data_IF_468644202785
#
_entry.id   IF_468644202785
#
_cell.length_a   1.000
_cell.length_b   1.000
_cell.length_c   1.000
_cell.angle_alpha   90.00
_cell.angle_beta   90.00
_cell.angle_gamma   90.00
#
_symmetry.space_group_name_H-M   'P 1'
#
loop_
_entity.id
_entity.type
_entity.pdbx_description
1 polymer ?
#
# COMPACT_ATOMS: atom_id res chain seq x y z
N UNK A 1 8.14 15.65 -18.89
CA UNK A 1 7.51 15.71 -17.44
C UNK A 1 8.56 15.47 -16.36
N UNK A 2 8.97 16.68 -15.52
CA UNK A 2 9.75 16.59 -14.08
C UNK A 2 8.98 15.88 -13.15
N UNK A 3 9.66 14.95 -12.53
CA UNK A 3 9.90 14.07 -11.35
C UNK A 3 10.23 14.94 -10.05
N UNK A 4 10.06 15.00 -8.84
CA UNK A 4 10.71 16.04 -8.34
C UNK A 4 11.70 15.22 -7.30
N UNK A 5 12.93 15.44 -7.98
CA UNK A 5 14.06 14.73 -7.09
C UNK A 5 14.58 15.30 -5.97
N UNK A 6 14.21 16.57 -5.26
CA UNK A 6 14.58 16.18 -3.81
C UNK A 6 13.27 16.15 -3.08
N UNK A 7 12.58 15.22 -3.13
CA UNK A 7 11.67 14.48 -2.77
C UNK A 7 12.68 12.90 -2.11
N UNK A 8 13.66 12.93 -2.88
CA UNK A 8 14.33 11.30 -2.35
C UNK A 8 14.84 11.78 -0.52
N UNK A 9 14.76 10.80 0.31
CA UNK A 9 15.24 10.91 1.44
C UNK A 9 13.86 11.53 2.64
N UNK A 10 13.17 12.21 1.96
CA UNK A 10 12.68 13.65 2.42
C UNK A 10 11.42 12.53 3.47
N UNK A 11 11.11 12.39 4.64
CA UNK A 11 10.05 11.82 5.62
C UNK A 11 8.91 12.06 4.87
N UNK A 12 7.84 11.08 5.17
CA UNK A 12 6.53 11.08 4.82
C UNK A 12 5.94 10.43 5.75
N UNK A 13 4.60 10.97 5.93
CA UNK A 13 3.96 10.48 7.53
C UNK A 13 3.85 11.60 8.60
N UNK A 14 3.58 11.38 9.89
CA UNK A 14 2.49 10.08 10.05
C UNK A 14 1.04 10.35 9.07
N UNK A 15 0.87 8.99 8.74
CA UNK A 15 -0.42 9.03 7.76
C UNK A 15 -0.92 8.10 9.02
N UNK A 16 -2.35 8.03 9.50
CA UNK A 16 -3.22 7.58 10.29
C UNK A 16 -4.05 6.69 9.58
N UNK A 17 -3.99 5.39 9.66
CA UNK A 17 -5.69 4.67 8.54
C UNK A 17 -5.80 3.68 9.95
N UNK A 18 -7.12 3.38 9.53
CA UNK A 18 -8.07 2.71 10.44
C UNK A 18 -8.76 1.90 9.54
N UNK A 19 -8.97 0.20 10.68
CA UNK A 19 -9.86 -0.60 9.70
C UNK A 19 -10.28 -1.24 10.36
N UNK A 20 -11.64 -2.03 10.12
CA UNK A 20 -12.71 -3.08 10.95
C UNK A 20 -12.73 -4.03 9.96
N UNK A 21 -13.07 -5.16 11.01
CA UNK A 21 -13.40 -6.83 10.55
C UNK A 21 -14.08 -6.43 9.06
N UNK A 22 -14.88 -5.48 9.12
CA UNK A 22 -15.87 -5.84 7.34
C UNK A 22 -14.56 -5.07 6.27
N UNK A 23 -13.51 -4.73 6.67
CA UNK A 23 -12.79 -4.03 5.20
C UNK A 23 -11.93 -5.68 5.32
N UNK A 24 -11.47 -6.29 6.32
CA UNK A 24 -10.69 -7.34 5.91
C UNK A 24 -11.89 -8.57 5.22
N UNK A 25 -13.25 -8.77 5.49
CA UNK A 25 -13.90 -9.50 4.45
C UNK A 25 -14.57 -8.83 3.43
N UNK A 26 -14.51 -7.29 3.37
CA UNK A 26 -14.67 -6.42 1.84
C UNK A 26 -13.22 -7.17 1.16
N UNK A 27 -12.22 -7.07 1.71
CA UNK A 27 -10.34 -7.73 0.86
C UNK A 27 -10.69 -8.86 0.91
N UNK A 28 -11.31 -9.44 1.26
CA UNK A 28 -10.78 -11.26 1.10
C UNK A 28 -11.82 -11.61 -0.36
N UNK A 29 -13.40 -11.13 0.13
CA UNK A 29 -14.03 -11.23 -0.76
C UNK A 29 -13.70 -10.37 -2.35
N UNK A 30 -13.31 -9.46 -2.26
CA UNK A 30 -12.20 -8.54 -3.82
C UNK A 30 -11.08 -9.66 -4.61
N UNK A 31 -10.59 -10.07 -3.51
CA UNK A 31 -9.44 -10.62 -4.21
C UNK A 31 -10.07 -12.37 -4.78
N UNK A 32 -11.05 -13.05 -4.65
CA UNK A 32 -11.50 -14.05 -4.82
C UNK A 32 -12.07 -14.91 -3.82
N UNK A 33 -11.87 -14.50 -2.38
CA UNK A 33 -12.11 -16.01 -1.16
C UNK A 33 -14.18 -16.25 -1.94
N UNK A 34 -14.25 -17.65 -1.85
CA UNK A 34 -15.23 -17.96 -2.16
C UNK A 34 -15.88 -18.29 -1.20
N UNK A 35 -16.93 -19.28 -1.52
CA UNK A 35 -18.38 -19.60 -0.24
C UNK A 35 -18.16 -20.90 0.18
N UNK A 36 -16.96 -21.23 0.22
CA UNK A 36 -15.99 -22.93 1.01
C UNK A 36 -15.35 -22.35 1.83
N UNK A 37 -14.82 -20.71 1.71
CA UNK A 37 -13.55 -19.91 2.63
C UNK A 37 -14.41 -19.57 3.67
N UNK A 38 -15.13 -20.14 4.33
CA UNK A 38 -16.04 -19.29 5.64
C UNK A 38 -14.84 -18.14 6.62
N UNK A 39 -13.74 -19.27 6.69
CA UNK A 39 -12.53 -18.50 7.40
C UNK A 39 -12.41 -17.18 6.97
N UNK A 40 -13.23 -16.35 5.67
CA UNK A 40 -12.10 -15.04 5.35
C UNK A 40 -13.34 -14.21 5.01
N UNK A 41 -14.68 -15.32 5.86
CA UNK A 41 -15.99 -14.18 5.36
C UNK A 41 -16.84 -13.46 7.02
N UNK A 42 -16.42 -15.12 7.92
CA UNK A 42 -17.21 -14.87 8.68
C UNK A 42 -16.27 -14.58 10.13
N UNK A 43 -17.18 -13.18 10.80
CA UNK A 43 -16.42 -12.96 11.58
C UNK A 43 -15.82 -13.10 13.34
N UNK A 44 -16.67 -14.16 13.53
CA UNK A 44 -16.32 -15.11 15.10
C UNK A 44 -15.12 -15.93 14.71
N UNK A 45 -14.29 -16.26 13.49
CA UNK A 45 -13.40 -17.07 13.15
C UNK A 45 -12.65 -16.54 12.12
N UNK A 46 -12.89 -15.07 11.52
CA UNK A 46 -11.99 -14.32 10.68
C UNK A 46 -10.57 -14.56 10.86
N UNK A 47 -9.99 -14.92 9.79
CA UNK A 47 -8.54 -14.99 9.09
C UNK A 47 -8.34 -14.08 8.54
N UNK A 48 -7.04 -13.19 8.43
CA UNK A 48 -7.06 -12.05 7.52
C UNK A 48 -5.75 -12.78 6.42
N UNK A 49 -6.05 -12.18 5.39
CA UNK A 49 -5.28 -12.82 4.23
C UNK A 49 -4.20 -11.40 4.29
N UNK A 50 -2.54 -11.72 4.35
CA UNK A 50 -1.69 -11.23 4.30
C UNK A 50 -1.41 -10.03 3.85
N UNK A 51 -1.80 -9.87 2.60
CA UNK A 51 -1.87 -9.23 1.48
C UNK A 51 -2.88 -7.91 1.28
N UNK A 52 -3.54 -8.31 2.93
CA UNK A 52 -4.45 -6.92 3.09
C UNK A 52 -4.16 -5.84 4.04
N UNK A 53 -2.69 -5.79 4.15
CA UNK A 53 -1.49 -4.89 4.70
C UNK A 53 -1.66 -3.89 3.24
N UNK A 54 -1.81 -3.91 2.50
CA UNK A 54 -1.56 -3.09 0.98
C UNK A 54 -2.64 -2.11 0.93
N UNK A 55 -4.01 -2.50 0.81
CA UNK A 55 -4.73 -1.52 0.62
C UNK A 55 -4.93 -0.38 1.94
N UNK A 56 -4.57 -1.13 2.84
CA UNK A 56 -4.19 -0.23 4.37
C UNK A 56 -3.52 1.21 3.90
N UNK A 57 -2.44 1.03 3.76
CA UNK A 57 -1.20 1.80 3.50
C UNK A 57 -1.69 2.96 2.14
N UNK A 58 -2.77 2.96 1.41
CA UNK A 58 -3.26 3.43 0.12
C UNK A 58 -3.15 5.00 0.22
N UNK A 59 -2.83 5.62 1.55
CA UNK A 59 -3.10 7.19 1.95
C UNK A 59 -1.64 7.66 2.03
N UNK A 60 -0.44 6.60 2.33
CA UNK A 60 1.17 6.86 2.07
C UNK A 60 0.97 6.76 0.98
N UNK A 61 0.79 6.36 -0.29
CA UNK A 61 0.78 5.86 -1.41
C UNK A 61 0.46 7.08 -2.33
N UNK A 62 -0.84 7.99 -1.42
CA UNK A 62 -1.37 9.11 -2.28
C UNK A 62 0.09 10.21 -2.08
N UNK A 63 0.24 10.03 -0.75
CA UNK A 63 1.67 11.21 -0.55
C UNK A 63 2.84 11.17 -1.47
N UNK A 64 3.00 10.03 -1.53
CA UNK A 64 4.06 9.77 -2.64
C UNK A 64 3.85 9.80 -3.94
N UNK A 65 3.02 9.96 -4.26
CA UNK A 65 2.32 10.72 -5.83
C UNK A 65 2.85 12.08 -5.29
N UNK A 66 2.40 12.77 -4.54
CA UNK A 66 2.04 13.96 -4.32
C UNK A 66 3.32 14.57 -4.29
N UNK A 67 4.39 14.38 -3.35
CA UNK A 67 5.55 14.69 -2.93
C UNK A 67 6.33 14.17 -4.51
N UNK A 68 6.72 13.12 -5.21
CA UNK A 68 7.50 13.35 -6.59
C UNK A 68 6.74 13.55 -7.44
N UNK A 69 5.63 13.90 -7.54
CA UNK A 69 5.52 15.24 -9.16
C UNK A 69 5.29 14.01 -10.31
N UNK A 70 4.57 12.72 -10.09
CA UNK A 70 4.55 12.08 -10.88
C UNK A 70 2.93 12.41 -11.77
N UNK A 71 2.57 12.14 -13.29
CA UNK A 71 1.72 11.95 -13.61
C UNK A 71 1.17 11.23 -13.92
N UNK A 72 -0.43 10.41 -12.61
CA UNK A 72 -0.74 9.92 -12.27
C UNK A 72 -1.18 8.83 -14.11
N UNK A 73 -1.83 9.73 -15.07
CA UNK A 73 -1.96 9.30 -16.03
C UNK A 73 -1.11 8.17 -17.23
N UNK A 74 0.15 8.50 -16.64
CA UNK A 74 1.11 7.72 -17.26
C UNK A 74 2.13 6.55 -16.51
N UNK A 75 1.45 6.36 -15.34
CA UNK A 75 2.18 5.54 -14.00
C UNK A 75 1.49 4.10 -14.12
N UNK A 76 2.06 3.00 -14.13
CA UNK A 76 2.21 1.84 -13.73
C UNK A 76 2.91 1.45 -12.18
N UNK A 77 1.83 0.66 -11.74
CA UNK A 77 2.59 -0.02 -10.51
C UNK A 77 3.84 -1.33 -10.55
N UNK A 78 4.95 -1.08 -10.69
CA UNK A 78 5.44 -1.58 -11.68
C UNK A 78 6.20 -3.03 -10.40
N UNK A 79 6.23 -2.78 -9.48
CA UNK A 79 7.14 -4.07 -7.94
C UNK A 79 6.43 -3.30 -6.96
N UNK A 80 6.05 -4.49 -5.73
CA UNK A 80 5.30 -4.53 -4.47
C UNK A 80 6.25 -5.58 -3.65
N UNK A 81 6.50 -5.21 -2.59
CA UNK A 81 7.66 -6.14 -1.35
C UNK A 81 6.50 -5.96 0.24
N UNK A 82 6.38 -6.73 0.51
CA UNK A 82 5.89 -6.88 1.66
C UNK A 82 6.59 -7.68 3.12
N UNK A 83 6.64 -7.48 4.11
CA UNK A 83 7.17 -8.11 5.37
C UNK A 83 6.36 -7.71 6.15
N UNK A 84 5.93 -8.38 6.68
CA UNK A 84 4.49 -8.61 7.82
C UNK A 84 5.68 -9.49 9.19
N UNK A 85 5.63 -8.15 9.85
CA UNK A 85 6.08 -8.95 11.46
C UNK A 85 5.37 -9.44 12.73
N UNK A 86 4.40 -9.32 11.79
CA UNK A 86 3.53 -9.81 13.16
C UNK A 86 2.07 -9.97 12.13
N UNK A 87 1.25 -11.37 12.45
CA UNK A 87 -0.29 -11.08 11.86
C UNK A 87 -1.07 -9.89 12.21
N UNK A 88 -1.78 -9.58 11.31
CA UNK A 88 -2.82 -8.38 11.38
C UNK A 88 -4.52 -8.79 12.13
N UNK A 89 -4.22 -8.12 13.41
CA UNK A 89 -5.71 -7.96 13.73
C UNK A 89 -7.06 -8.34 13.23
N UNK A 90 -7.69 -9.59 13.29
CA UNK A 90 -8.60 -9.76 12.94
C UNK A 90 -10.10 -8.70 13.17
N UNK A 91 -9.78 -8.40 14.15
CA UNK A 91 -11.03 -7.40 14.83
C UNK A 91 -10.95 -5.77 14.31
N UNK A 92 -10.14 -5.52 13.72
CA UNK A 92 -9.43 -4.08 13.59
C UNK A 92 -8.90 -3.75 14.20
N UNK A 93 -8.09 -1.89 13.90
CA UNK A 93 -7.25 -1.49 14.38
C UNK A 93 -6.97 0.21 13.58
N UNK A 94 -5.94 0.47 14.11
CA UNK A 94 -5.22 1.74 13.55
C UNK A 94 -4.02 1.40 13.19
N UNK A 95 -3.45 1.60 12.50
CA UNK A 95 -1.83 1.96 11.81
C UNK A 95 -1.47 3.28 11.57
N UNK A 96 -0.15 3.57 12.31
CA UNK A 96 0.30 4.61 11.38
C UNK A 96 1.47 4.56 10.63
N UNK A 97 1.67 4.93 9.30
CA UNK A 97 2.70 4.98 8.46
C UNK A 97 3.44 6.07 8.38
N UNK A 98 4.92 5.25 8.15
CA UNK A 98 5.72 6.99 8.18
C UNK A 98 6.62 6.01 7.19
N UNK A 99 7.08 6.98 6.25
CA UNK A 99 8.05 6.50 5.23
C UNK A 99 8.90 7.43 4.41
N UNK A 100 9.33 6.91 3.69
CA UNK A 100 9.87 8.00 2.07
C UNK A 100 10.17 7.51 0.69
N UNK A 101 9.89 8.28 -0.09
CA UNK A 101 10.71 7.76 -1.50
C UNK A 101 12.49 6.98 -1.28
N UNK A 102 12.64 6.41 -1.32
CA UNK A 102 14.19 5.84 -1.17
C UNK A 102 14.96 6.33 -2.26
N UNK A 103 14.44 5.96 -3.76
CA UNK A 103 15.50 5.79 -5.14
C UNK A 103 14.61 6.59 -5.75
N UNK A 104 14.95 7.04 -7.09
CA UNK A 104 14.38 7.25 -8.42
C UNK A 104 15.24 6.79 -9.25
N UNK A 105 15.06 6.34 -10.24
CA UNK A 105 16.04 5.56 -11.11
C UNK A 105 15.47 5.89 -12.80
N UNK A 106 16.13 6.78 -13.37
CA UNK A 106 15.82 6.79 -15.32
C UNK A 106 16.19 5.33 -16.19
N UNK A 107 15.40 5.26 -16.39
CA UNK A 107 15.04 3.73 -16.88
C UNK A 107 15.69 3.90 -18.97
N UNK A 108 15.96 5.36 -18.97
CA UNK A 108 16.63 5.74 -20.08
C UNK A 108 15.72 6.47 -21.08
N UNK A 109 16.00 6.73 -22.24
CA UNK A 109 15.61 7.39 -23.26
C UNK A 109 13.91 6.58 -23.75
N UNK A 110 13.23 7.82 -23.35
CA UNK A 110 11.69 7.06 -23.54
C UNK A 110 10.96 5.41 -23.15
N UNK A 111 12.09 5.30 -22.21
CA UNK A 111 11.84 4.22 -20.91
C UNK A 111 10.88 4.82 -19.82
N UNK A 112 11.07 6.13 -19.52
CA UNK A 112 10.08 6.32 -18.43
C UNK A 112 11.34 6.09 -17.17
N UNK A 113 10.62 6.13 -15.76
CA UNK A 113 11.72 6.28 -14.76
C UNK A 113 10.52 5.21 -13.38
N UNK A 114 11.43 5.18 -12.31
CA UNK A 114 11.20 3.97 -11.55
C UNK A 114 10.93 4.50 -10.34
N UNK A 115 10.18 5.52 -9.67
CA UNK A 115 10.16 5.47 -8.00
C UNK A 115 10.02 4.58 -7.19
N UNK A 116 10.81 4.38 -6.36
CA UNK A 116 10.75 3.55 -4.85
C UNK A 116 10.11 3.98 -3.88
N UNK A 117 9.61 3.45 -3.13
CA UNK A 117 9.26 3.88 -1.66
C UNK A 117 8.91 3.13 -0.51
N UNK A 118 9.27 3.27 0.43
CA UNK A 118 9.55 2.25 1.47
C UNK A 118 8.60 3.17 2.65
N UNK A 119 8.15 2.06 3.84
CA UNK A 119 7.46 2.24 4.80
C UNK A 119 7.53 1.43 6.05
#
# INVERSE_FOLDING_TARGET
MSLNLAAVGRKIGPVHSTYAWKDIVLYAVGVGAGFDELEYAYEERLKVIPSFAVPIVIEFFAQVVAVSNVNLGGMLHGEHDLILHNPIPAQGGELVTEGKITHMYDRGPKKGALVIAEA
#
